data_IF_511329884304
#
_entry.id   IF_511329884304
#
_cell.length_a   1.000
_cell.length_b   1.000
_cell.length_c   1.000
_cell.angle_alpha   90.00
_cell.angle_beta   90.00
_cell.angle_gamma   90.00
#
_symmetry.space_group_name_H-M   'P 1'
#
loop_
_entity.id
_entity.type
_entity.pdbx_description
1 polymer ?
#
# COMPACT_ATOMS: atom_id res chain seq x y z
N UNK A 1 -11.83 18.72 -6.03
CA UNK A 1 -10.43 17.85 -5.60
C UNK A 1 -9.50 18.62 -4.71
N UNK A 2 -9.42 17.93 -3.75
CA UNK A 2 -8.52 18.31 -3.00
C UNK A 2 -7.13 17.52 -2.78
N UNK A 3 -6.01 18.39 -2.91
CA UNK A 3 -4.75 17.33 -2.91
C UNK A 3 -4.12 17.70 -1.30
N UNK A 4 -3.35 16.87 -0.92
CA UNK A 4 -2.98 16.90 0.32
C UNK A 4 -0.82 17.00 -0.12
N UNK A 5 -0.45 17.42 -0.27
CA UNK A 5 1.28 16.90 0.16
C UNK A 5 1.89 17.25 1.31
N UNK A 6 2.62 15.81 1.81
CA UNK A 6 3.29 15.74 3.04
C UNK A 6 4.68 15.93 2.35
N UNK A 7 4.85 16.58 3.79
CA UNK A 7 6.90 16.23 4.04
C UNK A 7 7.69 15.27 3.60
N UNK A 8 8.86 15.26 2.91
CA UNK A 8 9.16 14.10 2.15
C UNK A 8 9.98 13.30 3.45
N UNK A 9 9.60 11.38 3.20
CA UNK A 9 10.04 10.71 4.23
C UNK A 9 11.64 10.65 4.44
N UNK A 10 11.84 11.14 5.85
CA UNK A 10 13.16 11.20 6.49
C UNK A 10 14.01 10.03 6.19
N UNK A 11 15.49 9.72 5.93
CA UNK A 11 15.64 8.44 5.77
C UNK A 11 15.56 7.43 5.10
N UNK A 12 15.16 7.98 3.47
CA UNK A 12 14.28 6.94 2.47
C UNK A 12 14.55 7.35 1.53
N UNK A 13 15.08 6.49 0.45
CA UNK A 13 15.51 5.00 0.86
C UNK A 13 16.61 4.68 2.27
N UNK A 14 15.92 3.70 3.01
CA UNK A 14 17.49 3.60 3.79
C UNK A 14 18.76 2.42 3.85
N UNK A 15 17.83 1.97 2.45
CA UNK A 15 19.35 0.86 2.07
C UNK A 15 18.72 -0.67 2.39
N UNK A 16 17.68 -0.63 3.20
CA UNK A 16 16.73 -1.87 2.83
C UNK A 16 15.51 -1.90 2.28
N UNK A 17 15.29 -2.67 1.75
CA UNK A 17 14.06 -2.55 0.18
C UNK A 17 13.39 -3.51 1.55
N UNK A 18 13.37 -3.84 2.58
CA UNK A 18 11.97 -5.30 3.14
C UNK A 18 11.36 -3.80 4.14
N UNK A 19 12.42 -2.91 4.88
CA UNK A 19 12.16 -1.95 5.65
C UNK A 19 11.48 -0.75 4.85
N UNK A 20 11.33 -0.34 3.83
CA UNK A 20 11.74 0.69 3.13
C UNK A 20 10.08 0.45 2.50
N UNK A 21 9.60 -0.78 1.55
CA UNK A 21 8.56 -1.19 0.91
C UNK A 21 7.46 -1.45 2.08
N UNK A 22 7.80 -1.84 3.65
CA UNK A 22 6.99 -2.23 4.34
C UNK A 22 6.63 -0.65 4.89
N UNK A 23 7.31 0.22 5.42
CA UNK A 23 6.88 1.60 5.69
C UNK A 23 6.12 2.34 4.01
N UNK A 24 6.13 2.17 3.29
CA UNK A 24 5.65 2.52 2.27
C UNK A 24 4.03 2.02 2.15
N UNK A 25 4.18 0.42 2.14
CA UNK A 25 2.90 -0.08 2.81
C UNK A 25 1.61 0.48 3.87
N UNK A 26 2.51 0.78 4.72
CA UNK A 26 1.58 1.58 6.13
C UNK A 26 1.47 3.16 5.79
N UNK A 27 2.22 3.54 5.07
CA UNK A 27 1.81 5.18 4.92
C UNK A 27 0.37 5.06 4.23
N UNK A 28 0.56 4.36 2.98
CA UNK A 28 -0.61 3.76 2.39
C UNK A 28 -2.02 3.71 3.01
N UNK A 29 -2.15 2.62 3.87
CA UNK A 29 -2.80 1.62 4.59
C UNK A 29 -3.79 2.76 5.22
N UNK A 30 -3.01 4.20 5.96
CA UNK A 30 -2.82 5.30 6.82
C UNK A 30 -4.21 6.19 5.89
N UNK A 31 -3.34 6.54 4.94
CA UNK A 31 -4.26 7.56 4.29
C UNK A 31 -5.22 6.90 3.23
N UNK A 32 -5.09 5.80 2.73
CA UNK A 32 -6.57 4.98 2.49
C UNK A 32 -8.11 4.79 3.70
N UNK A 33 -7.56 4.58 4.99
CA UNK A 33 -8.31 4.69 5.66
C UNK A 33 -9.05 5.94 5.65
N UNK A 34 -8.39 7.05 5.71
CA UNK A 34 -9.07 8.36 5.57
C UNK A 34 -10.38 8.97 4.71
N UNK A 35 -10.21 7.98 3.91
CA UNK A 35 -11.41 8.11 2.32
C UNK A 35 -10.83 7.31 1.37
N UNK A 36 -11.81 5.94 1.91
CA UNK A 36 -11.38 4.28 1.07
C UNK A 36 -12.29 4.68 0.13
N UNK A 37 -13.21 5.26 -0.13
CA UNK A 37 -13.64 5.25 -1.27
C UNK A 37 -13.46 5.67 -2.94
N UNK A 38 -12.14 6.90 -2.24
CA UNK A 38 -11.26 7.33 -3.37
C UNK A 38 -9.87 5.97 -3.57
N UNK A 39 -9.88 5.30 -3.11
CA UNK A 39 -8.66 4.41 -3.92
C UNK A 39 -9.65 3.39 -4.75
N UNK A 40 -8.65 3.00 -5.66
CA UNK A 40 -8.88 2.17 -7.05
C UNK A 40 -8.95 0.70 -6.68
N UNK A 41 -10.18 0.43 -5.79
CA UNK A 41 -10.27 -1.25 -5.80
C UNK A 41 -10.24 -1.61 -6.54
N UNK A 42 -10.41 -1.73 -7.61
CA UNK A 42 -10.52 -2.54 -9.30
C UNK A 42 -9.23 -3.00 -9.23
N UNK A 43 -7.94 -2.49 -8.75
CA UNK A 43 -6.55 -2.70 -9.01
C UNK A 43 -6.52 -4.05 -8.13
N UNK A 44 -6.21 -5.31 -8.93
CA UNK A 44 -6.28 -6.52 -8.05
C UNK A 44 -4.61 -6.48 -7.80
N UNK A 45 -4.57 -5.92 -6.37
CA UNK A 45 -3.27 -6.09 -5.70
C UNK A 45 -2.29 -7.16 -4.90
N UNK A 46 -3.49 -7.86 -4.55
CA UNK A 46 -3.51 -8.96 -3.55
C UNK A 46 -3.16 -9.97 -4.44
N UNK A 47 -2.50 -10.78 -5.44
CA UNK A 47 -2.56 -11.58 -6.24
C UNK A 47 -1.69 -13.16 -5.95
N UNK A 48 -0.14 -12.75 -4.96
CA UNK A 48 0.30 -13.27 -4.31
C UNK A 48 0.07 -13.35 -3.13
N UNK A 49 -0.92 -14.62 -2.42
CA UNK A 49 -0.97 -15.39 -1.09
C UNK A 49 -0.14 -16.23 -0.42
N UNK A 50 0.54 -16.44 0.53
CA UNK A 50 1.05 -17.30 1.34
C UNK A 50 0.74 -18.93 0.94
N UNK A 51 1.41 -19.90 1.16
CA UNK A 51 1.40 -20.96 0.74
C UNK A 51 0.31 -22.08 1.36
N UNK A 52 -0.55 -22.43 0.78
CA UNK A 52 -2.41 -22.76 1.77
C UNK A 52 -3.28 -21.97 1.77
N UNK A 53 -2.92 -20.80 1.02
CA UNK A 53 -4.45 -19.43 1.14
C UNK A 53 -4.91 -19.93 -0.19
N UNK A 54 -6.25 -19.86 -0.21
CA UNK A 54 -6.77 -19.63 -1.39
C UNK A 54 -6.97 -17.75 -1.76
N UNK A 55 -6.32 -17.66 -3.39
CA UNK A 55 -6.34 -16.45 -4.20
C UNK A 55 -8.21 -15.31 -3.38
N UNK A 56 -7.69 -13.91 -3.64
CA UNK A 56 -8.76 -13.14 -3.13
C UNK A 56 -9.30 -13.02 -4.32
N UNK A 57 -8.89 -13.72 -5.34
CA UNK A 57 -9.48 -13.01 -6.88
C UNK A 57 -10.05 -14.53 -7.39
N UNK A 58 -11.42 -14.32 -8.06
CA UNK A 58 -11.77 -15.74 -8.90
C UNK A 58 -11.11 -14.97 -10.34
N UNK A 59 -11.18 -16.37 -11.32
CA UNK A 59 -10.91 -16.33 -12.28
C UNK A 59 -12.12 -15.91 -13.20
#
# INVERSE_FOLDING_TARGET
YEVVILPALQNFPSGDVVADTTRINALLEKHIRQAPEQYLWVHRRFKTCPPGESSFYSN
#
